data_IF_028705741487
#
_entry.id   IF_028705741487
#
_cell.length_a   1.000
_cell.length_b   1.000
_cell.length_c   1.000
_cell.angle_alpha   90.00
_cell.angle_beta   90.00
_cell.angle_gamma   90.00
#
_symmetry.space_group_name_H-M   'P 1'
#
loop_
_entity.id
_entity.type
_entity.pdbx_description
1 polymer ?
#
# COMPACT_ATOMS: atom_id res chain seq x y z
N UNK A 1 -6.43 0.69 -14.73
CA UNK A 1 -5.65 -0.43 -13.70
C UNK A 1 -4.46 -0.46 -13.48
N UNK A 2 -4.59 -1.21 -11.64
CA UNK A 2 -3.67 -1.19 -10.75
C UNK A 2 -4.21 -0.67 -9.56
N UNK A 3 -5.61 -0.31 -9.62
CA UNK A 3 -6.37 -0.08 -8.07
C UNK A 3 -7.21 -1.00 -7.46
N UNK A 4 -7.60 -2.38 -8.65
CA UNK A 4 -8.37 -3.40 -8.12
C UNK A 4 -8.88 -4.05 -7.27
N UNK A 5 -7.49 -4.27 -6.30
CA UNK A 5 -7.23 -4.04 -4.95
C UNK A 5 -7.21 -3.22 -4.10
N UNK A 6 -7.07 -1.99 -4.38
CA UNK A 6 -7.01 -0.98 -3.67
C UNK A 6 -7.78 -1.10 -1.91
N UNK A 7 -7.04 -0.86 -0.80
CA UNK A 7 -7.64 -1.15 0.29
C UNK A 7 -8.27 0.33 0.75
N UNK A 8 -7.95 1.54 0.48
CA UNK A 8 -8.54 2.36 0.75
C UNK A 8 -7.88 3.53 -0.33
N UNK A 9 -8.67 5.01 -0.16
CA UNK A 9 -7.98 5.97 -0.53
C UNK A 9 -6.77 6.52 0.38
N UNK A 10 -6.56 6.78 1.32
CA UNK A 10 -5.62 6.98 2.39
C UNK A 10 -4.30 6.61 1.75
N UNK A 11 -4.03 5.05 1.42
CA UNK A 11 -3.29 4.58 1.06
C UNK A 11 -2.09 4.63 -0.34
N UNK A 12 -3.12 5.72 -1.19
CA UNK A 12 -3.06 6.17 -2.18
C UNK A 12 -2.15 7.66 -2.80
N UNK A 13 -3.24 8.00 -1.78
CA UNK A 13 -2.49 9.82 -1.77
C UNK A 13 -1.42 10.38 -0.71
N UNK A 14 -0.70 10.97 -2.07
CA UNK A 14 0.86 11.67 -1.59
C UNK A 14 0.60 12.54 0.02
N UNK A 15 -0.44 13.61 -0.43
CA UNK A 15 -0.60 14.79 0.59
C UNK A 15 -0.29 13.70 2.50
N UNK A 16 -1.01 12.50 2.36
CA UNK A 16 -1.43 11.43 3.53
C UNK A 16 -0.07 11.12 4.08
N UNK A 17 0.99 11.65 3.90
CA UNK A 17 2.47 10.23 3.72
C UNK A 17 3.17 11.58 3.84
N UNK A 18 4.29 11.44 5.14
CA UNK A 18 5.37 12.38 5.57
C UNK A 18 6.07 12.43 4.41
N UNK A 19 6.50 11.89 3.45
CA UNK A 19 7.36 12.12 2.05
C UNK A 19 6.82 12.33 0.80
N UNK A 20 5.51 12.05 0.60
CA UNK A 20 4.99 12.34 -0.55
C UNK A 20 4.46 11.17 -1.18
N UNK A 21 4.71 10.02 -0.49
CA UNK A 21 4.70 8.32 -1.33
C UNK A 21 3.44 8.25 -0.75
N UNK A 22 3.37 6.51 -1.53
CA UNK A 22 2.29 6.43 -1.45
C UNK A 22 2.40 4.81 0.17
N UNK A 23 1.38 4.24 0.42
CA UNK A 23 1.46 3.63 1.95
C UNK A 23 1.94 2.19 1.15
N UNK A 24 3.00 1.85 2.77
CA UNK A 24 3.84 0.10 2.21
C UNK A 24 2.98 -0.85 1.60
N UNK A 25 1.91 -0.63 1.42
CA UNK A 25 0.57 -1.85 1.51
C UNK A 25 0.37 -1.79 -0.23
N UNK A 26 0.92 -0.58 -1.35
CA UNK A 26 1.04 -0.75 -2.13
C UNK A 26 1.68 -0.80 -3.25
N UNK A 27 3.20 -1.61 -2.25
CA UNK A 27 4.80 -1.83 -2.73
C UNK A 27 4.41 -3.67 -3.10
N UNK A 28 4.09 -4.34 -4.51
CA UNK A 28 4.12 -5.12 -4.53
C UNK A 28 4.87 -6.08 -3.48
N UNK A 29 4.59 -7.41 -3.18
CA UNK A 29 5.72 -7.98 -1.95
C UNK A 29 7.11 -9.10 -2.66
N UNK A 30 7.54 -9.06 -4.01
CA UNK A 30 8.13 -9.35 -4.01
C UNK A 30 9.17 -7.99 -4.25
N UNK A 31 9.33 -6.87 -4.11
CA UNK A 31 9.55 -5.53 -4.11
C UNK A 31 10.03 -5.10 -2.69
N UNK A 32 8.65 -5.62 -1.58
CA UNK A 32 9.64 -5.66 -0.36
C UNK A 32 10.79 -6.58 -0.11
N UNK A 33 11.41 -5.95 1.44
CA UNK A 33 12.37 -6.71 1.75
C UNK A 33 11.22 -7.38 3.18
N UNK A 34 10.16 -6.81 3.78
CA UNK A 34 9.37 -7.67 4.46
C UNK A 34 8.06 -8.27 3.88
N UNK A 35 8.28 -9.22 3.73
CA UNK A 35 7.01 -9.96 3.10
C UNK A 35 5.43 -9.95 3.70
N UNK A 36 5.51 -9.53 5.25
CA UNK A 36 4.55 -9.30 5.93
C UNK A 36 4.30 -8.27 6.68
N UNK A 37 3.70 -7.40 5.97
CA UNK A 37 3.18 -5.78 6.32
C UNK A 37 1.91 -5.52 6.94
N UNK A 38 1.48 -4.53 8.12
CA UNK A 38 -0.14 -4.15 8.13
C UNK A 38 -0.20 -2.90 8.22
N UNK A 39 -0.94 -2.33 7.30
CA UNK A 39 -1.13 -0.91 7.31
C UNK A 39 -1.97 -0.31 8.44
N UNK A 40 -1.51 0.43 8.77
CA UNK A 40 -1.18 1.44 9.91
C UNK A 40 -2.91 2.58 9.44
N UNK A 41 -3.02 2.62 8.87
CA UNK A 41 -4.51 3.14 8.29
C UNK A 41 -5.97 2.07 8.43
N UNK A 42 -5.45 1.36 7.95
CA UNK A 42 -6.62 0.38 7.35
C UNK A 42 -6.51 -1.21 8.05
N UNK A 43 -5.23 -1.60 8.27
CA UNK A 43 -5.26 -3.07 8.54
C UNK A 43 -4.99 -3.91 7.37
N UNK A 44 -4.45 -3.47 6.17
CA UNK A 44 -4.47 -4.40 5.28
C UNK A 44 -2.86 -5.07 5.28
N UNK A 45 -2.81 -5.94 4.25
CA UNK A 45 -1.94 -6.69 4.60
C UNK A 45 -1.13 -6.63 2.91
N UNK A 46 -1.36 -5.35 1.96
CA UNK A 46 -1.03 -5.77 0.83
C UNK A 46 -2.30 -4.93 0.07
N UNK A 47 -2.29 -4.04 -0.79
CA UNK A 47 -3.26 -3.69 -1.88
C UNK A 47 -2.43 -3.18 -3.47
N UNK A 48 -1.59 -3.98 -3.45
CA UNK A 48 -1.02 -3.84 -4.73
C UNK A 48 -1.99 -5.16 -5.87
N UNK A 49 -2.33 -4.50 -7.13
CA UNK A 49 -2.85 -5.27 -7.92
C UNK A 49 -2.19 -6.62 -8.55
N UNK A 50 -1.34 -6.44 -8.53
CA UNK A 50 -0.17 -7.38 -9.23
C UNK A 50 0.37 -8.39 -8.11
N UNK A 51 0.15 -8.30 -6.91
CA UNK A 51 0.44 -9.13 -5.44
C UNK A 51 -0.50 -10.35 -5.87
#
# INVERSE_FOLDING_TARGET
PGYERLCCLRCMQPRDHNFGTTCVCRVPRHLREEKVIECVHCGCKGCASGD
#
